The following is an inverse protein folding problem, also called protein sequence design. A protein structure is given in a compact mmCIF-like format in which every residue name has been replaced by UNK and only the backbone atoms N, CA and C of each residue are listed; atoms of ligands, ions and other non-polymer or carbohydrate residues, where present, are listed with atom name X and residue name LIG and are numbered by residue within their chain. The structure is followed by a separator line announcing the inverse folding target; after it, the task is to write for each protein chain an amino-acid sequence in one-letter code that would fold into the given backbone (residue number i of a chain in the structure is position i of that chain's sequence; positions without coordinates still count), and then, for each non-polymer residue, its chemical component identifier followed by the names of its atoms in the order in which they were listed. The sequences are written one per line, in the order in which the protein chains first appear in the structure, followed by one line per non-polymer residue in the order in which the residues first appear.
data_IF_784966233967
#
_entry.id   IF_784966233967
#
_cell.length_a   1.000
_cell.length_b   1.000
_cell.length_c   1.000
_cell.angle_alpha   90.00
_cell.angle_beta   90.00
_cell.angle_gamma   90.00
#
_symmetry.space_group_name_H-M   'P 1'
#
loop_
_entity.id
_entity.type
_entity.pdbx_description
1 polymer ?
#
# COMPACT_ATOMS: atom_id res chain seq x y z
N UNK A 1 38.94 -24.05 2.48
CA UNK A 1 38.40 -23.53 1.47
C UNK A 1 37.10 -23.66 1.49
N UNK A 2 36.42 -22.12 1.97
CA UNK A 2 34.90 -22.05 2.40
C UNK A 2 34.38 -20.76 3.04
N UNK A 3 34.85 -19.78 2.45
CA UNK A 3 34.40 -18.22 3.23
C UNK A 3 33.35 -17.39 1.88
N UNK A 4 33.15 -17.93 1.29
CA UNK A 4 31.68 -17.27 0.07
C UNK A 4 30.53 -17.24 -0.13
N UNK A 5 30.14 -18.13 1.67
CA UNK A 5 28.44 -18.39 1.25
C UNK A 5 28.17 -17.31 2.38
N UNK A 6 28.62 -16.53 3.29
CA UNK A 6 28.45 -15.38 4.38
C UNK A 6 28.23 -14.16 3.69
N UNK A 7 29.00 -13.60 2.78
CA UNK A 7 28.68 -12.34 1.80
C UNK A 7 27.51 -12.01 0.78
N UNK A 8 26.81 -12.69 0.59
CA UNK A 8 25.72 -13.01 -0.28
C UNK A 8 24.47 -13.01 0.41
N UNK A 9 24.93 -13.30 2.13
CA UNK A 9 23.44 -13.01 2.57
C UNK A 9 23.43 -11.98 3.40
N UNK A 10 24.35 -11.22 3.68
CA UNK A 10 24.32 -10.10 4.29
C UNK A 10 23.90 -9.34 3.22
N UNK A 11 24.69 -9.13 1.86
CA UNK A 11 24.33 -7.80 0.53
C UNK A 11 22.82 -8.40 0.50
N UNK A 12 22.00 -9.06 0.40
CA UNK A 12 21.07 -9.59 0.28
C UNK A 12 19.89 -8.74 1.50
N UNK A 13 20.14 -8.85 2.55
CA UNK A 13 19.22 -8.68 4.00
C UNK A 13 19.73 -6.91 3.81
N UNK A 14 20.66 -6.19 3.34
CA UNK A 14 21.07 -4.93 2.89
C UNK A 14 20.13 -4.17 2.23
N UNK A 15 20.19 -4.57 0.66
CA UNK A 15 19.31 -4.45 -0.37
C UNK A 15 17.80 -4.76 0.42
N UNK A 16 17.27 -5.12 0.76
CA UNK A 16 16.08 -5.83 1.14
C UNK A 16 15.20 -4.79 2.49
N UNK A 17 16.13 -4.20 3.22
CA UNK A 17 16.00 -3.01 4.37
C UNK A 17 16.27 -1.92 3.76
N UNK A 18 16.86 -1.69 2.72
CA UNK A 18 16.89 0.00 1.95
C UNK A 18 15.37 -0.06 1.09
N UNK A 19 15.25 -0.88 0.34
CA UNK A 19 13.81 -1.38 -0.17
C UNK A 19 12.43 -1.06 0.80
N UNK A 20 12.59 -1.96 2.13
CA UNK A 20 11.80 -1.22 3.05
C UNK A 20 11.53 0.20 3.50
N UNK A 21 12.93 0.75 3.61
CA UNK A 21 13.45 2.15 3.71
C UNK A 21 12.58 3.53 3.26
N UNK A 22 13.14 3.14 1.90
CA UNK A 22 12.56 3.49 0.88
C UNK A 22 11.01 3.90 0.33
N UNK A 23 10.34 2.82 0.32
CA UNK A 23 9.32 3.01 0.69
C UNK A 23 8.40 3.22 1.68
N UNK A 24 9.13 3.17 2.24
CA UNK A 24 8.29 3.84 3.54
C UNK A 24 8.10 5.64 3.58
N UNK A 25 9.15 5.86 3.36
CA UNK A 25 9.72 7.13 3.02
C UNK A 25 8.59 7.56 1.76
N UNK A 26 8.32 6.90 1.08
CA UNK A 26 7.64 7.19 -0.08
C UNK A 26 6.28 7.11 -0.17
N UNK A 27 5.75 6.13 1.07
CA UNK A 27 4.29 6.27 1.21
C UNK A 27 4.22 7.75 2.45
N UNK A 28 4.90 8.27 3.39
CA UNK A 28 5.30 9.40 3.56
C UNK A 28 5.17 10.49 2.93
N UNK A 29 5.55 10.65 1.84
CA UNK A 29 6.21 11.58 0.93
C UNK A 29 4.61 11.81 0.57
N UNK A 30 4.35 10.68 -0.12
CA UNK A 30 3.15 10.71 -1.00
C UNK A 30 1.71 11.00 -0.10
N UNK A 31 1.72 11.29 1.62
CA UNK A 31 0.81 11.39 2.37
C UNK A 31 0.57 12.96 2.76
N UNK A 32 1.77 13.62 2.04
CA UNK A 32 1.59 15.10 2.07
C UNK A 32 1.03 15.51 0.82
N UNK A 33 1.25 14.81 0.06
CA UNK A 33 0.03 15.35 -1.51
C UNK A 33 -1.22 14.99 -1.38
N UNK A 34 -1.70 16.64 -1.56
CA UNK A 34 -3.12 16.35 -1.61
C UNK A 34 -3.05 17.40 -2.59
N UNK A 35 -4.24 16.54 -3.74
CA UNK A 35 -4.44 17.11 -4.89
C UNK A 35 -6.08 17.53 -4.82
N UNK A 36 -6.02 18.83 -4.98
CA UNK A 36 -7.27 19.51 -4.56
C UNK A 36 -8.11 19.71 -5.60
N UNK A 37 -7.77 18.75 -6.65
CA UNK A 37 -9.49 18.11 -7.77
C UNK A 37 -9.87 17.22 -7.73
N UNK A 38 -10.48 16.89 -6.03
CA UNK A 38 -11.99 15.56 -5.84
C UNK A 38 -12.86 16.38 -6.40
N UNK A 39 -13.86 15.15 -6.51
CA UNK A 39 -15.17 15.36 -6.38
C UNK A 39 -15.40 16.07 -5.30
N UNK A 40 -16.65 16.87 -5.43
CA UNK A 40 -16.97 17.73 -4.09
C UNK A 40 -16.27 18.09 -3.09
N UNK A 41 -14.96 18.66 -3.43
CA UNK A 41 -14.00 19.37 -2.92
C UNK A 41 -13.37 18.84 -2.05
N UNK A 42 -13.83 17.38 -2.12
CA UNK A 42 -12.22 16.28 -0.98
C UNK A 42 -11.10 16.20 -1.69
N UNK A 43 -9.84 16.35 -1.03
CA UNK A 43 -8.62 16.03 -1.58
C UNK A 43 -8.40 15.00 -1.92
N UNK A 44 -7.58 14.43 -3.11
CA UNK A 44 -7.06 13.12 -3.54
C UNK A 44 -6.43 12.81 -2.56
N UNK A 45 -5.85 11.72 -1.77
CA UNK A 45 -4.83 11.45 -1.04
C UNK A 45 -4.11 9.97 -1.11
N UNK A 46 -2.89 10.52 -2.27
CA UNK A 46 -1.92 9.57 -2.73
C UNK A 46 -1.64 8.30 -1.48
N UNK A 47 -1.61 8.32 -0.51
CA UNK A 47 -0.97 8.04 0.36
C UNK A 47 -1.47 6.24 0.60
N UNK A 48 -2.99 6.18 0.75
CA UNK A 48 -3.48 4.75 0.53
C UNK A 48 -3.21 3.99 -0.49
N UNK A 49 -3.59 4.52 -1.48
CA UNK A 49 -2.73 3.98 -3.03
C UNK A 49 -1.38 3.49 -3.31
N UNK A 50 -0.12 4.51 -2.43
CA UNK A 50 0.77 4.46 -2.52
C UNK A 50 1.41 3.17 -1.47
N UNK A 51 0.68 2.55 -0.28
CA UNK A 51 0.41 1.48 0.44
C UNK A 51 0.27 0.31 -0.26
N UNK A 52 -0.45 0.19 -1.39
CA UNK A 52 -0.74 -1.03 -2.16
C UNK A 52 0.40 -0.84 -3.05
N UNK A 53 0.78 0.14 -3.92
CA UNK A 53 2.01 0.29 -4.71
C UNK A 53 3.19 -0.79 -3.97
N UNK A 54 3.58 -0.29 -2.25
CA UNK A 54 4.77 -1.02 -1.59
C UNK A 54 4.36 -2.52 -2.07
N UNK A 55 3.12 -2.90 -2.11
CA UNK A 55 2.81 -4.38 -2.16
C UNK A 55 2.85 -5.16 -3.77
N UNK A 56 2.62 -4.18 -4.56
CA UNK A 56 2.76 -4.49 -6.12
C UNK A 56 4.14 -4.45 -6.37
N UNK A 57 5.15 -3.67 -5.79
CA UNK A 57 6.43 -3.59 -6.52
C UNK A 57 7.19 -4.35 -5.51
N UNK A 58 7.52 -4.63 -4.11
CA UNK A 58 7.96 -5.43 -3.15
C UNK A 58 7.71 -6.53 -3.18
N UNK A 59 6.42 -6.90 -3.03
CA UNK A 59 5.65 -8.23 -2.79
C UNK A 59 5.31 -8.15 -1.77
N UNK A 60 4.94 -9.38 -0.76
CA UNK A 60 4.25 -9.60 0.48
C UNK A 60 5.29 -8.98 1.92
N UNK A 61 5.75 -9.73 1.88
CA UNK A 61 6.66 -9.22 3.04
C UNK A 61 7.62 -7.67 3.33
N UNK A 62 8.35 -7.35 1.98
CA UNK A 62 8.76 -6.12 1.80
C UNK A 62 7.63 -5.20 2.20
N UNK A 63 6.66 -4.79 1.33
CA UNK A 63 5.67 -4.36 1.15
C UNK A 63 5.39 -3.99 2.94
N UNK A 64 4.70 -5.09 3.68
CA UNK A 64 4.34 -5.38 4.74
C UNK A 64 5.07 -4.91 5.69
N UNK A 65 7.04 -4.59 5.82
CA UNK A 65 7.63 -4.39 6.75
C UNK A 65 7.72 -2.88 6.18
N UNK A 66 7.57 -2.49 4.90
CA UNK A 66 7.48 -1.22 4.35
C UNK A 66 6.60 -0.03 5.19
N UNK A 67 5.01 -0.78 4.78
CA UNK A 67 4.20 -0.69 5.81
C UNK A 67 4.12 -0.49 7.45
N UNK A 68 4.57 -1.34 7.78
CA UNK A 68 4.59 -1.38 9.29
C UNK A 68 5.84 -0.17 9.57
N UNK A 69 6.77 -0.35 8.76
CA UNK A 69 7.66 1.10 9.27
C UNK A 69 7.10 2.17 9.15
N UNK A 70 6.10 3.14 8.52
CA UNK A 70 5.74 3.81 8.07
C UNK A 70 4.84 4.12 9.40
N UNK A 71 3.87 3.22 9.84
CA UNK A 71 2.81 3.05 10.80
C UNK A 71 4.13 3.30 12.04
N UNK A 72 4.84 2.82 12.52
CA UNK A 72 5.18 2.59 12.92
C UNK A 72 6.52 4.16 13.44
N UNK A 73 6.90 4.42 12.60
CA UNK A 73 7.45 6.36 12.47
C UNK A 73 5.90 7.21 12.31
N UNK A 74 5.10 6.72 12.22
CA UNK A 74 3.62 7.68 12.47
C UNK A 74 3.08 7.71 13.69
N UNK A 75 3.65 6.86 14.91
CA UNK A 75 3.05 6.76 16.26
C UNK A 75 3.97 7.86 16.75
N UNK A 76 4.96 8.44 16.28
CA UNK A 76 5.86 9.82 16.89
C UNK A 76 5.67 10.76 16.47
N UNK A 77 5.71 10.54 14.73
CA UNK A 77 5.31 11.99 13.61
C UNK A 77 3.99 12.10 13.11
N UNK A 78 3.85 13.29 12.93
CA UNK A 78 2.54 13.35 11.92
C UNK A 78 2.36 13.23 10.22
N UNK A 79 2.72 11.43 9.97
CA UNK A 79 3.13 11.01 8.62
C UNK A 79 2.17 10.83 8.16
N UNK A 80 1.18 10.55 8.71
CA UNK A 80 -0.26 9.83 8.17
C UNK A 80 -1.18 11.20 7.09
N UNK A 81 -1.94 11.05 5.90
CA UNK A 81 -2.80 12.30 5.50
C UNK A 81 -2.97 13.11 6.54
N UNK A 82 -3.87 14.50 6.29
CA UNK A 82 -4.01 15.56 6.72
C UNK A 82 -2.79 15.75 8.05
N UNK A 83 -1.58 15.36 7.95
CA UNK A 83 -0.32 15.75 9.14
C UNK A 83 -0.75 15.13 10.65
N UNK A 84 -1.73 13.87 10.63
CA UNK A 84 -2.02 12.86 11.44
C UNK A 84 -0.68 11.87 11.69
N UNK A 85 -1.16 11.47 13.27
CA UNK A 85 -0.33 10.33 13.89
C UNK A 85 -0.93 9.34 13.70
N UNK A 86 -0.19 7.90 13.46
CA UNK A 86 -1.11 6.77 14.12
C UNK A 86 -2.08 6.47 15.08
N UNK A 87 -1.35 7.37 16.08
CA UNK A 87 -2.18 6.94 17.45
C UNK A 87 -3.37 8.00 17.30
N UNK A 88 -3.49 9.01 17.00
CA UNK A 88 -4.43 9.40 16.45
C UNK A 88 -5.36 8.96 15.26
N UNK A 89 -4.97 8.13 14.36
CA UNK A 89 -5.79 7.54 13.43
C UNK A 89 -6.27 6.37 14.22
N UNK A 90 -5.48 5.67 14.99
CA UNK A 90 -6.72 4.56 16.53
C UNK A 90 -7.99 4.66 17.08
N UNK A 91 -7.72 5.99 17.07
CA UNK A 91 -8.71 6.98 18.04
C UNK A 91 -9.57 7.41 17.15
N UNK A 92 -9.93 7.20 15.98
CA UNK A 92 -10.63 8.25 15.18
C UNK A 92 -11.42 7.06 14.17
N UNK A 93 -12.98 7.72 13.80
CA UNK A 93 -13.09 6.88 12.90
C UNK A 93 -12.62 6.70 11.61
N UNK A 94 -11.60 6.90 10.85
CA UNK A 94 -10.05 6.21 10.02
C UNK A 94 -9.15 4.71 10.69
N UNK A 95 -9.49 4.64 12.13
CA UNK A 95 -8.56 3.21 12.64
C UNK A 95 -9.24 2.38 11.58
N UNK A 96 -10.33 2.22 10.66
CA UNK A 96 -10.45 0.96 9.70
C UNK A 96 -9.64 1.01 8.97
N UNK A 97 -8.94 1.67 7.78
CA UNK A 97 -8.45 2.40 6.63
C UNK A 97 -6.94 1.89 7.61
N UNK A 98 -6.23 2.23 8.53
CA UNK A 98 -5.27 2.33 9.31
C UNK A 98 -4.60 1.24 9.43
N UNK A 99 -5.60 -0.19 9.81
CA UNK A 99 -5.61 -1.41 10.29
C UNK A 99 -5.66 -2.30 8.59
N UNK A 100 -6.67 -1.70 8.03
CA UNK A 100 -6.86 -2.34 6.88
C UNK A 100 -4.95 -2.65 5.93
N UNK A 101 -4.37 -1.74 5.91
CA UNK A 101 -2.99 -1.52 5.38
C UNK A 101 -2.14 -3.24 5.87
N UNK A 102 -2.40 -3.48 7.58
CA UNK A 102 -2.00 -4.90 7.51
C UNK A 102 -2.09 -5.63 6.87
N UNK A 103 -3.62 -5.53 6.00
CA UNK A 103 -3.89 -7.08 5.70
C UNK A 103 -4.05 -7.03 3.68
N UNK A 104 -4.72 -5.63 3.75
CA UNK A 104 -4.60 -4.74 2.20
C UNK A 104 -2.98 -5.89 1.08
N UNK A 105 -2.11 -4.98 2.31
CA UNK A 105 -0.60 -4.91 1.53
C UNK A 105 0.06 -6.71 1.50
N UNK A 106 -0.09 -8.07 2.76
CA UNK A 106 -0.07 -9.13 2.33
C UNK A 106 -0.49 -9.73 1.05
N UNK A 107 -2.26 -8.94 1.00
CA UNK A 107 -2.60 -9.73 0.24
C UNK A 107 -2.53 -9.35 -1.09
N UNK A 108 -2.29 -8.03 -1.45
CA UNK A 108 -2.06 -7.81 -2.84
C UNK A 108 -0.85 -8.65 -3.34
N UNK A 109 0.03 -8.21 -1.95
CA UNK A 109 1.90 -9.03 -2.63
C UNK A 109 1.60 -10.36 -3.11
N UNK A 110 1.05 -11.03 -2.27
CA UNK A 110 0.88 -12.69 -2.77
C UNK A 110 0.20 -12.61 -3.87
N UNK A 111 -0.58 -11.93 -4.30
CA UNK A 111 -1.18 -12.16 -5.98
C UNK A 111 -0.06 -11.44 -6.87
N UNK A 112 0.75 -10.46 -6.47
CA UNK A 112 1.59 -9.51 -6.76
C UNK A 112 2.77 -10.43 -7.28
N UNK A 113 3.26 -10.95 -6.43
CA UNK A 113 4.33 -12.15 -6.20
C UNK A 113 3.96 -13.32 -7.52
N UNK A 114 2.31 -13.56 -8.06
CA UNK A 114 2.81 -14.38 -9.05
C UNK A 114 2.76 -13.99 -10.42
N UNK A 115 2.95 -13.01 -10.44
CA UNK A 115 3.14 -12.21 -12.03
C UNK A 115 4.60 -12.51 -12.41
N UNK A 116 5.36 -13.07 -11.34
CA UNK A 116 7.12 -13.54 -12.00
C UNK A 116 6.86 -14.66 -12.85
N UNK A 117 7.85 -14.80 -14.05
CA UNK A 117 7.50 -15.45 -15.38
C UNK A 117 6.05 -15.40 -16.48
N UNK A 118 5.68 -14.51 -15.97
CA UNK A 118 4.04 -14.39 -16.97
C UNK A 118 4.29 -13.43 -17.79
N UNK A 119 2.98 -13.50 -18.88
CA UNK A 119 3.23 -12.94 -19.99
C UNK A 119 2.61 -11.03 -20.05
N UNK A 120 3.29 -10.05 -20.15
CA UNK A 120 2.99 -8.71 -20.25
C UNK A 120 1.46 -8.54 -20.06
N UNK A 121 0.36 -9.19 -20.63
CA UNK A 121 -0.77 -8.67 -20.35
C UNK A 121 -1.37 -9.70 -19.24
N UNK A 122 -1.29 -10.68 -18.79
CA UNK A 122 -1.17 -11.33 -17.13
C UNK A 122 -0.33 -10.71 -16.31
N UNK A 123 0.79 -10.33 -16.61
CA UNK A 123 1.20 -9.22 -15.60
C UNK A 123 0.31 -8.37 -15.26
N UNK A 124 -0.07 -7.46 -16.28
CA UNK A 124 -1.26 -6.43 -15.94
C UNK A 124 -2.33 -6.70 -15.54
N UNK A 125 -2.94 -7.87 -15.85
CA UNK A 125 -4.34 -7.78 -15.17
C UNK A 125 -4.15 -9.00 -14.11
N UNK A 126 -2.84 -9.46 -13.07
CA UNK A 126 -2.56 -9.43 -11.70
C UNK A 126 -2.43 -8.94 -11.06
N UNK A 127 -1.33 -7.52 -11.59
CA UNK A 127 -1.25 -6.27 -10.76
C UNK A 127 -2.65 -5.59 -10.48
N UNK A 128 -3.77 -5.46 -11.52
CA UNK A 128 -5.05 -4.84 -11.65
C UNK A 128 -6.13 -5.69 -10.25
N UNK A 129 -6.16 -6.66 -10.41
CA UNK A 129 -6.76 -7.87 -9.66
C UNK A 129 -6.19 -7.09 -8.20
N UNK A 130 -4.42 -7.55 -8.10
CA UNK A 130 -3.85 -7.54 -6.31
C UNK A 130 -4.40 -5.67 -6.09
N UNK A 131 -4.17 -4.75 -6.88
CA UNK A 131 -4.61 -3.40 -6.47
C UNK A 131 -5.78 -3.32 -6.05
N UNK A 132 -6.54 -3.38 -7.10
CA UNK A 132 -8.21 -2.80 -6.49
C UNK A 132 -8.99 -4.01 -5.67
N UNK A 133 -8.32 -5.46 -5.24
CA UNK A 133 -8.81 -6.22 -3.87
C UNK A 133 -7.66 -5.48 -3.04
N UNK A 134 -7.14 -4.60 -3.46
CA UNK A 134 -6.35 -4.79 -1.69
C UNK A 134 -7.19 -3.34 -1.66
N UNK A 135 -7.42 -2.16 -2.45
CA UNK A 135 -8.49 -1.28 -2.08
C UNK A 135 -9.20 -1.54 -1.85
N UNK A 136 -10.68 -2.62 -2.05
CA UNK A 136 -11.68 -3.14 -1.86
C UNK A 136 -11.66 -3.78 -0.23
N UNK A 137 -10.69 -4.06 -0.01
CA UNK A 137 -9.64 -4.29 1.61
C UNK A 137 -10.08 -3.11 2.33
N UNK A 138 -9.27 -2.15 1.93
CA UNK A 138 -9.34 -0.76 2.46
C UNK A 138 -10.87 -0.31 2.92
N UNK A 139 -11.22 -0.30 1.87
CA UNK A 139 -12.96 0.11 2.02
C UNK A 139 -13.66 -0.54 2.90
N UNK A 140 -13.74 -2.34 2.75
CA UNK A 140 -14.27 -3.19 3.91
C UNK A 140 -13.91 -2.78 5.21
N UNK A 141 -12.71 -2.92 5.00
CA UNK A 141 -12.23 -2.35 6.77
C UNK A 141 -12.41 -1.01 7.09
N UNK A 142 -12.34 -0.04 6.20
CA UNK A 142 -12.62 1.35 6.52
C UNK A 142 -14.47 1.49 6.80
N UNK A 143 -15.33 0.64 6.14
CA UNK A 143 -16.93 1.03 6.58
C UNK A 143 -17.12 0.12 7.92
N UNK A 144 -16.40 -0.66 8.33
CA UNK A 144 -15.95 -1.38 9.62
C UNK A 144 -15.50 -0.41 10.76
N UNK A 145 -14.79 0.24 10.30
CA UNK A 145 -13.96 1.69 11.36
C UNK A 145 -14.97 2.75 11.93
N UNK A 146 -15.62 3.14 10.52
CA UNK A 146 -16.79 4.03 10.67
C UNK A 146 -18.01 3.74 11.37
N UNK A 147 -18.56 2.41 11.35
CA UNK A 147 -19.00 2.01 12.15
C UNK A 147 -19.49 1.93 13.99
N UNK A 148 -18.37 1.19 13.80
CA UNK A 148 -17.66 1.71 15.18
C UNK A 148 -17.31 2.59 15.83
N UNK A 149 -16.50 3.99 15.11
CA UNK A 149 -16.41 5.23 15.63
C UNK A 149 -16.87 6.77 15.48
N UNK A 150 -17.72 6.36 14.72
CA UNK A 150 -18.58 7.64 14.21
C UNK A 150 -20.68 7.17 13.83
N UNK A 151 -20.30 5.95 14.98
CA UNK A 151 -21.91 5.59 14.77
C UNK A 151 -22.56 5.39 14.14
N UNK A 152 -22.15 5.33 12.20
CA UNK A 152 -22.86 4.92 11.44
C UNK A 152 -23.32 3.90 10.89
N UNK A 153 -24.07 2.99 10.41
CA UNK A 153 -25.07 2.28 10.13
C UNK A 153 -24.50 1.52 8.57
N UNK A 154 -24.35 0.63 8.46
CA UNK A 154 -23.80 0.12 7.42
C UNK A 154 -23.90 0.84 5.78
N UNK A 155 -25.10 1.10 5.71
CA UNK A 155 -25.47 1.85 4.76
C UNK A 155 -24.66 3.73 4.63
N UNK A 156 -24.75 4.15 5.79
CA UNK A 156 -24.32 5.40 6.04
C UNK A 156 -22.34 5.30 5.81
N UNK A 157 -22.06 4.25 6.37
CA UNK A 157 -20.40 3.92 6.53
C UNK A 157 -20.29 4.06 4.82
N UNK A 158 -20.91 3.13 4.00
CA UNK A 158 -20.87 2.67 2.41
C UNK A 158 -21.33 4.30 1.51
N UNK A 159 -21.89 4.97 1.83
CA UNK A 159 -22.55 6.29 1.53
C UNK A 159 -21.25 7.37 1.83
N UNK A 160 -20.74 7.23 3.33
CA UNK A 160 -19.81 8.20 3.17
C UNK A 160 -18.29 7.74 2.20
N UNK A 161 -18.08 6.86 1.79
CA UNK A 161 -17.00 6.68 0.94
C UNK A 161 -16.97 6.55 -0.79
N UNK A 162 -18.33 6.84 -0.73
CA UNK A 162 -18.63 7.25 -2.54
C UNK A 162 -18.27 8.07 -2.85
N UNK A 163 -17.50 9.12 -2.55
CA UNK A 163 -16.98 10.10 -2.89
C UNK A 163 -15.39 9.81 -3.31
N UNK A 164 -14.81 9.03 -2.62
CA UNK A 164 -13.39 8.38 -2.79
C UNK A 164 -13.50 7.67 -3.88
N UNK A 165 -14.10 6.80 -4.19
CA UNK A 165 -14.21 5.23 -4.87
C UNK A 165 -13.90 5.82 -6.72
N UNK A 166 -14.43 7.34 -7.17
CA UNK A 166 -13.89 7.21 -8.15
C UNK A 166 -12.57 7.49 -8.46
N UNK A 167 -12.15 8.64 -7.54
CA UNK A 167 -10.55 9.01 -7.55
C UNK A 167 -9.56 8.27 -7.56
N UNK A 168 -10.25 7.07 -6.27
CA UNK A 168 -8.97 6.48 -5.73
C UNK A 168 -8.82 5.16 -6.93
N UNK A 169 -9.87 4.48 -7.69
CA UNK A 169 -10.45 3.51 -9.03
C UNK A 169 -8.88 4.28 -9.66
N UNK A 170 -9.26 6.01 -9.79
CA UNK A 170 -8.17 6.31 -10.98
C UNK A 170 -6.73 6.55 -10.41
N UNK A 171 -6.14 6.37 -9.51
CA UNK A 171 -5.10 6.31 -8.36
C UNK A 171 -4.69 4.97 -8.44
N UNK A 172 -5.27 4.11 -8.29
CA UNK A 172 -5.21 2.83 -8.17
C UNK A 172 -4.41 2.45 -10.07
N UNK A 173 -5.48 2.74 -10.42
CA UNK A 173 -4.99 2.57 -12.20
C UNK A 173 -3.39 3.11 -12.67
N UNK A 174 -3.16 4.43 -12.26
CA UNK A 174 -1.98 4.85 -12.25
C UNK A 174 -0.66 4.14 -11.15
N UNK A 175 -1.09 3.61 -10.67
CA UNK A 175 -0.06 2.34 -9.13
C UNK A 175 0.23 1.69 -10.14
N UNK A 176 -0.82 0.98 -10.48
CA UNK A 176 -0.53 -0.37 -11.14
C UNK A 176 -0.05 -0.36 -12.38
N UNK A 177 0.42 1.19 -13.08
CA UNK A 177 0.63 1.46 -14.27
C UNK A 177 2.34 1.52 -13.72
N UNK A 178 2.87 2.64 -12.72
CA UNK A 178 3.92 2.24 -11.99
C UNK A 178 4.07 0.90 -11.94
N UNK A 179 3.67 0.17 -11.22
CA UNK A 179 4.18 -1.18 -10.75
C UNK A 179 4.78 -1.95 -12.06
N UNK A 180 4.04 -1.84 -13.17
CA UNK A 180 4.13 -2.37 -14.36
C UNK A 180 6.10 -1.68 -14.79
N UNK A 181 5.78 -0.79 -14.64
CA UNK A 181 7.17 0.27 -15.49
C UNK A 181 8.52 -0.58 -14.48
N UNK A 182 8.26 -0.15 -13.32
CA UNK A 182 9.23 -0.88 -11.84
C UNK A 182 9.42 -2.38 -12.24
N UNK A 183 8.52 -3.12 -12.44
CA UNK A 183 8.82 -4.54 -12.63
C UNK A 183 9.46 -5.12 -14.38
N UNK A 184 9.22 -3.96 -15.26
CA UNK A 184 9.63 -3.77 -16.67
C UNK A 184 11.31 -3.48 -16.68
N UNK A 185 11.58 -2.34 -15.73
CA UNK A 185 13.42 -2.40 -15.91
C UNK A 185 13.71 -2.94 -14.75
N UNK A 186 13.29 -3.59 -13.61
CA UNK A 186 13.82 -4.28 -12.52
C UNK A 186 12.94 -6.05 -12.29
N UNK A 187 13.04 -6.41 -13.30
CA UNK A 187 12.23 -7.96 -13.57
C UNK A 187 12.66 -8.74 -12.20
N UNK A 188 13.87 -8.65 -10.96
CA UNK A 188 14.14 -9.15 -10.39
C UNK A 188 13.77 -9.16 -9.04
N UNK A 189 13.02 -8.29 -8.72
CA UNK A 189 12.59 -7.20 -7.50
C UNK A 189 11.52 -8.33 -6.42
N UNK A 190 10.25 -9.07 -7.63
CA UNK A 190 9.82 -10.12 -6.77
C UNK A 190 9.97 -11.49 -6.93
N UNK A 191 11.00 -12.11 -7.64
CA UNK A 191 11.95 -13.21 -7.37
C UNK A 191 12.72 -13.28 -6.51
N UNK A 192 12.85 -12.78 -5.76
CA UNK A 192 13.65 -13.16 -4.61
C UNK A 192 12.58 -13.26 -3.50
N UNK A 193 11.31 -12.47 -3.41
CA UNK A 193 10.24 -12.72 -2.35
C UNK A 193 9.64 -14.48 -2.93
N UNK A 194 9.99 -14.49 -3.83
CA UNK A 194 9.24 -16.32 -4.41
C UNK A 194 9.92 -17.50 -4.16
N UNK A 195 11.08 -17.34 -3.26
CA UNK A 195 12.15 -18.38 -2.43
C UNK A 195 12.23 -18.20 -1.25
#
# INVERSE_FOLDING_TARGET
MTTRSSSSGAAARTSDLAYVAVFAALIIALGFVAVPVGVAGVPILLQNTAVILAALVLGPRRGFYATGLFLLIGLFLPVLAGGRTTIFALGSPTIGYVLSYLVAVPVAGVIAARVVDKPKAVKAALFAVAGYLGLAIEYVMGAIGLMFRADLDAAGAAKAQLPFIPTDAIEMAVMVAIAIGVHTAFPHLLRKESR
#
